data_IF_804935468627
#
_entry.id   IF_804935468627
#
_cell.length_a   1.000
_cell.length_b   1.000
_cell.length_c   1.000
_cell.angle_alpha   90.00
_cell.angle_beta   90.00
_cell.angle_gamma   90.00
#
_symmetry.space_group_name_H-M   'P 1'
#
loop_
_entity.id
_entity.type
_entity.pdbx_description
1 polymer ?
#
# COMPACT_ATOMS: atom_id res chain seq x y z
N UNK A 1 38.19 -6.98 -3.44
CA UNK A 1 37.64 -7.48 -1.84
C UNK A 1 36.74 -6.18 -1.81
N UNK A 2 35.70 -6.76 -1.37
CA UNK A 2 34.80 -5.53 -0.62
C UNK A 2 34.20 -4.83 0.04
N UNK A 3 35.56 -5.24 1.06
CA UNK A 3 35.97 -3.98 2.09
C UNK A 3 37.30 -3.53 1.57
N UNK A 4 37.89 -2.65 1.96
CA UNK A 4 39.60 -2.47 1.59
C UNK A 4 41.03 -3.70 1.60
N UNK A 5 41.54 -3.16 1.38
CA UNK A 5 43.04 -3.94 1.19
C UNK A 5 43.44 -4.60 2.78
N UNK A 6 42.95 -3.84 3.80
CA UNK A 6 43.17 -4.34 4.85
C UNK A 6 42.20 -4.71 6.13
N UNK A 7 41.07 -5.37 5.21
CA UNK A 7 39.72 -6.22 5.93
C UNK A 7 39.96 -8.02 6.34
N UNK A 8 40.16 -8.14 7.31
CA UNK A 8 40.48 -9.47 7.31
C UNK A 8 39.02 -10.23 8.01
N UNK A 9 38.55 -11.09 7.59
CA UNK A 9 37.08 -11.65 7.80
C UNK A 9 37.25 -12.39 8.85
N UNK A 10 35.94 -12.51 9.78
CA UNK A 10 36.48 -13.13 11.25
C UNK A 10 35.90 -14.70 10.83
N UNK A 11 34.99 -14.83 9.71
CA UNK A 11 34.54 -16.29 9.56
C UNK A 11 35.57 -15.89 7.47
N UNK A 12 36.44 -17.10 7.14
CA UNK A 12 36.89 -17.47 6.11
C UNK A 12 35.56 -18.27 4.78
N UNK A 13 35.28 -17.31 4.26
CA UNK A 13 34.43 -17.80 3.42
C UNK A 13 32.54 -17.59 3.34
N UNK A 14 32.11 -17.09 4.31
CA UNK A 14 30.84 -16.96 4.89
C UNK A 14 30.80 -15.33 5.15
N UNK A 15 32.13 -14.73 5.54
CA UNK A 15 31.64 -12.69 5.45
C UNK A 15 32.19 -12.31 4.47
N UNK A 16 31.62 -11.91 3.59
CA UNK A 16 32.22 -11.44 2.18
C UNK A 16 32.08 -10.02 2.64
N UNK A 17 31.85 -9.02 3.74
CA UNK A 17 31.60 -7.49 4.14
C UNK A 17 31.94 -7.43 5.53
N UNK A 18 32.82 -6.27 5.29
CA UNK A 18 33.26 -5.95 7.27
C UNK A 18 31.99 -5.16 7.38
N UNK A 19 31.31 -4.55 7.20
CA UNK A 19 30.33 -3.97 7.85
C UNK A 19 28.79 -4.13 7.16
N UNK A 20 27.45 -3.72 8.06
CA UNK A 20 26.63 -3.65 6.98
C UNK A 20 26.71 -2.26 5.86
N UNK A 21 27.27 -1.18 6.32
CA UNK A 21 27.95 -0.16 5.04
C UNK A 21 28.57 -0.52 4.28
N UNK A 22 29.41 -1.39 4.61
CA UNK A 22 29.84 -2.05 3.33
C UNK A 22 29.12 -2.57 2.31
N UNK A 23 28.22 -3.78 3.04
CA UNK A 23 27.03 -3.99 2.20
C UNK A 23 26.33 -3.35 1.29
N UNK A 24 25.68 -2.72 1.97
CA UNK A 24 25.20 -1.33 1.38
C UNK A 24 25.74 -1.12 0.31
N UNK A 25 26.36 -0.27 0.70
CA UNK A 25 27.41 0.22 -0.40
C UNK A 25 28.04 -0.35 -1.88
N UNK A 26 28.18 -1.64 -1.76
CA UNK A 26 28.00 -2.58 -2.87
C UNK A 26 27.38 -2.80 -3.11
N UNK A 27 26.20 -3.06 -2.90
CA UNK A 27 24.58 -3.29 -3.35
C UNK A 27 24.29 -2.06 -4.33
N UNK A 28 24.54 -1.02 -3.96
CA UNK A 28 24.33 0.47 -4.50
C UNK A 28 25.15 0.68 -5.81
N UNK A 29 26.70 0.18 -5.57
CA UNK A 29 27.91 0.48 -6.99
C UNK A 29 27.51 -0.97 -7.87
N UNK A 30 26.69 -1.46 -7.57
CA UNK A 30 26.57 -3.01 -7.90
C UNK A 30 25.54 -2.45 -9.05
N UNK A 31 24.24 -1.62 -8.69
CA UNK A 31 23.26 -1.41 -9.34
C UNK A 31 24.12 -0.58 -10.65
N UNK A 32 23.51 -1.48 -11.97
CA UNK A 32 23.81 -0.66 -12.93
C UNK A 32 22.99 0.56 -12.96
N UNK A 33 23.51 2.14 -12.75
CA UNK A 33 23.19 3.44 -13.16
C UNK A 33 22.94 3.36 -14.93
N UNK A 34 21.81 2.81 -15.37
CA UNK A 34 21.56 2.78 -16.67
C UNK A 34 21.51 4.27 -16.95
N UNK A 35 22.59 4.98 -17.43
CA UNK A 35 22.68 6.45 -17.40
C UNK A 35 23.78 7.39 -16.76
N UNK A 36 25.41 7.17 -16.68
CA UNK A 36 25.69 8.07 -16.45
C UNK A 36 27.08 7.99 -17.46
N UNK A 37 27.08 8.38 -18.77
CA UNK A 37 28.31 8.44 -19.55
C UNK A 37 29.05 9.95 -18.70
N UNK A 38 29.90 9.69 -18.47
CA UNK A 38 30.80 10.38 -17.97
C UNK A 38 31.58 11.04 -19.44
N UNK A 39 31.62 12.34 -20.17
CA UNK A 39 32.42 12.95 -20.97
C UNK A 39 33.47 13.73 -20.08
N UNK A 40 34.74 12.89 -20.54
CA UNK A 40 36.25 13.12 -20.49
C UNK A 40 36.18 14.95 -20.40
N UNK A 41 37.45 14.96 -19.95
CA UNK A 41 38.26 16.65 -19.42
C UNK A 41 38.29 17.08 -20.71
N UNK A 42 37.79 18.41 -20.93
CA UNK A 42 38.43 19.13 -21.94
C UNK A 42 38.29 20.64 -21.34
N UNK A 43 39.25 21.44 -21.81
CA UNK A 43 39.44 23.14 -21.18
C UNK A 43 38.14 24.15 -21.71
N UNK A 44 38.30 24.74 -20.57
CA UNK A 44 38.01 26.42 -20.14
C UNK A 44 37.14 27.13 -21.75
N UNK A 45 36.11 27.94 -21.53
CA UNK A 45 36.45 29.33 -21.57
C UNK A 45 34.65 29.67 -20.74
N UNK A 46 34.82 31.41 -20.79
CA UNK A 46 34.31 32.13 -19.76
C UNK A 46 32.81 32.36 -19.84
N UNK A 47 32.35 32.41 -19.02
CA UNK A 47 31.01 33.25 -17.65
C UNK A 47 29.75 33.31 -19.01
N UNK A 48 28.91 33.85 -17.98
CA UNK A 48 27.80 33.53 -16.92
C UNK A 48 26.61 33.21 -17.53
N UNK A 49 25.72 31.98 -17.29
CA UNK A 49 23.90 32.17 -17.17
C UNK A 49 23.34 32.00 -16.01
N UNK A 50 22.84 31.85 -15.22
CA UNK A 50 22.87 31.39 -13.89
C UNK A 50 21.59 30.01 -14.42
N UNK A 51 21.16 28.71 -14.12
CA UNK A 51 19.80 27.77 -14.16
C UNK A 51 20.03 27.68 -12.41
N UNK A 52 18.82 27.96 -11.78
CA UNK A 52 18.94 27.42 -10.56
C UNK A 52 18.99 25.99 -10.44
N UNK A 53 19.50 25.27 -10.50
CA UNK A 53 19.46 23.44 -10.25
C UNK A 53 18.63 23.45 -8.84
N UNK A 54 17.41 22.60 -9.69
CA UNK A 54 16.53 21.91 -8.34
C UNK A 54 17.57 21.32 -7.44
N UNK A 55 17.11 21.93 -5.62
CA UNK A 55 18.27 21.60 -5.04
C UNK A 55 18.89 19.89 -5.00
N UNK A 56 19.84 19.52 -4.34
CA UNK A 56 20.33 17.97 -4.45
C UNK A 56 18.88 17.20 -3.15
N UNK A 57 18.50 17.99 -2.34
CA UNK A 57 17.20 18.05 -1.63
C UNK A 57 15.64 17.72 -1.98
N UNK A 58 15.59 18.55 -3.08
CA UNK A 58 14.23 18.01 -3.70
C UNK A 58 14.35 16.73 -4.60
N UNK A 59 15.52 16.38 -5.29
CA UNK A 59 15.55 15.43 -5.55
C UNK A 59 15.42 14.18 -4.98
N UNK A 60 16.08 14.29 -4.09
CA UNK A 60 15.76 13.22 -2.52
C UNK A 60 14.81 13.05 -2.42
N UNK A 61 14.10 14.15 -2.00
CA UNK A 61 12.58 14.11 -1.47
C UNK A 61 11.26 13.63 -2.51
N UNK A 62 11.57 13.54 -4.15
CA UNK A 62 10.98 12.95 -4.86
C UNK A 62 10.52 11.59 -5.13
N UNK A 63 12.25 11.12 -4.97
CA UNK A 63 11.97 9.55 -5.16
C UNK A 63 12.40 8.96 -3.87
N UNK A 64 12.20 9.45 -3.30
CA UNK A 64 12.02 8.83 -1.83
C UNK A 64 10.54 9.05 -1.62
N UNK A 65 10.06 9.82 -1.76
CA UNK A 65 8.31 10.07 -1.11
C UNK A 65 7.78 9.00 -2.43
N UNK A 66 8.02 9.28 -3.61
CA UNK A 66 7.68 8.58 -4.39
C UNK A 66 7.42 7.09 -4.53
N UNK A 67 8.99 6.38 -4.46
CA UNK A 67 8.53 4.90 -4.23
C UNK A 67 7.84 4.20 -3.12
N UNK A 68 8.22 5.12 -2.02
CA UNK A 68 6.96 5.35 -0.31
C UNK A 68 5.81 5.10 -0.58
N UNK A 69 4.99 6.29 -1.34
CA UNK A 69 3.91 6.72 -1.55
C UNK A 69 3.63 5.49 -2.66
N UNK A 70 4.05 4.70 -3.49
CA UNK A 70 3.44 3.60 -4.29
C UNK A 70 3.61 2.39 -3.57
N UNK A 71 4.83 2.24 -2.90
CA UNK A 71 4.75 1.03 -1.55
C UNK A 71 3.69 1.06 -0.97
N UNK A 72 3.32 1.86 -0.04
CA UNK A 72 1.92 2.20 0.85
C UNK A 72 0.77 1.74 -0.15
N UNK A 73 0.28 2.28 -1.28
CA UNK A 73 -0.31 1.86 -2.01
C UNK A 73 -0.97 0.94 -2.37
N UNK A 74 0.44 -0.02 -3.09
CA UNK A 74 0.27 -1.56 -3.08
C UNK A 74 0.06 -2.45 -1.80
N UNK A 75 0.29 -1.86 -1.19
CA UNK A 75 -0.05 -2.58 0.39
C UNK A 75 -1.12 -2.48 0.70
N UNK A 76 -1.63 -1.52 1.13
CA UNK A 76 -3.08 -0.96 1.16
C UNK A 76 -4.32 -1.92 0.08
N UNK A 77 -3.55 -1.81 -1.14
CA UNK A 77 -4.56 -2.72 -2.43
C UNK A 77 -4.64 -4.67 -1.41
N UNK A 78 -3.36 -5.11 -1.51
CA UNK A 78 -3.22 -6.55 -1.12
C UNK A 78 -3.89 -6.91 0.05
N UNK A 79 -3.72 -5.82 0.65
CA UNK A 79 -4.37 -5.71 2.36
C UNK A 79 -5.81 -5.80 2.05
N UNK A 80 -6.51 -5.02 1.50
CA UNK A 80 -8.17 -5.28 1.18
C UNK A 80 -8.35 -6.13 0.48
N UNK A 81 -7.67 -6.72 -0.09
CA UNK A 81 -8.04 -8.04 -1.29
C UNK A 81 -7.78 -9.22 -0.14
N UNK A 82 -6.83 -9.06 0.45
CA UNK A 82 -6.33 -10.44 1.26
C UNK A 82 -7.10 -10.66 3.02
N UNK A 83 -7.65 -9.34 2.84
CA UNK A 83 -8.08 -9.08 4.73
C UNK A 83 -9.90 -9.91 3.87
N UNK A 84 -10.22 -11.11 5.46
CA UNK A 84 -11.59 -11.48 5.14
C UNK A 84 -12.38 -10.38 4.99
N UNK A 85 -13.34 -10.88 4.58
CA UNK A 85 -15.21 -9.92 5.12
C UNK A 85 -15.51 -9.66 5.99
N UNK A 86 -14.94 -10.57 6.92
CA UNK A 86 -15.55 -10.38 8.65
C UNK A 86 -14.58 -9.72 9.33
N UNK A 87 -13.59 -9.64 9.00
CA UNK A 87 -12.43 -9.06 9.17
C UNK A 87 -12.52 -7.55 8.86
N UNK A 88 -12.70 -7.03 7.98
CA UNK A 88 -12.99 -5.56 7.33
C UNK A 88 -13.97 -4.44 8.04
N UNK A 89 -13.17 -3.30 8.14
CA UNK A 89 -13.99 -2.13 8.49
C UNK A 89 -14.83 -2.14 8.22
N UNK A 90 -15.92 -1.65 8.95
CA UNK A 90 -17.26 -1.45 8.10
C UNK A 90 -17.31 -0.18 7.54
N UNK A 91 -17.71 0.50 6.28
CA UNK A 91 -17.61 1.39 5.25
C UNK A 91 -19.25 2.02 5.92
N UNK A 92 -18.93 3.87 5.56
CA UNK A 92 -20.37 4.69 5.79
C UNK A 92 -21.76 4.15 5.58
N UNK A 93 -21.26 3.27 4.38
CA UNK A 93 -22.49 2.66 3.27
C UNK A 93 -22.84 2.15 4.34
N UNK A 94 -21.86 0.76 5.16
CA UNK A 94 -22.60 -0.38 5.69
C UNK A 94 -23.49 0.17 7.15
N UNK A 95 -22.95 1.27 7.44
CA UNK A 95 -23.69 1.84 8.87
C UNK A 95 -24.74 2.72 8.30
N UNK A 96 -25.20 2.78 7.21
CA UNK A 96 -26.57 3.43 6.36
C UNK A 96 -27.36 2.72 5.91
N UNK A 97 -27.24 1.63 5.52
CA UNK A 97 -27.80 0.69 5.05
C UNK A 97 -28.42 -0.39 6.47
N UNK A 98 -27.14 -0.82 7.50
CA UNK A 98 -27.83 -0.83 8.37
C UNK A 98 -28.99 -0.38 9.42
N UNK A 99 -28.68 1.34 9.50
CA UNK A 99 -29.72 2.07 9.92
C UNK A 99 -30.89 1.83 9.26
N UNK A 100 -30.73 1.84 8.14
CA UNK A 100 -32.13 1.18 7.19
C UNK A 100 -32.53 0.25 7.89
N UNK A 101 -32.30 -0.61 7.69
CA UNK A 101 -32.71 -2.05 8.05
C UNK A 101 -33.06 -1.82 9.53
N UNK A 102 -32.36 -1.41 10.13
CA UNK A 102 -32.81 -1.30 11.51
C UNK A 102 -34.44 -0.28 11.82
N UNK A 103 -34.41 0.41 10.85
CA UNK A 103 -35.96 1.49 10.95
C UNK A 103 -36.61 0.82 10.18
N UNK A 104 -36.56 -0.50 9.48
CA UNK A 104 -37.61 -1.21 8.76
C UNK A 104 -38.88 -1.88 10.11
N UNK A 105 -40.16 -1.37 9.55
CA UNK A 105 -41.22 -2.22 10.80
C UNK A 105 -40.93 -3.71 10.30
N UNK A 106 -41.15 -4.21 9.36
CA UNK A 106 -41.40 -5.35 8.43
C UNK A 106 -40.40 -6.54 7.76
N UNK A 107 -40.27 -7.19 8.74
CA UNK A 107 -39.41 -8.44 8.25
C UNK A 107 -39.28 -9.57 7.65
N UNK A 108 -38.79 -9.84 6.20
CA UNK A 108 -39.39 -10.84 5.28
C UNK A 108 -39.43 -12.71 6.45
N UNK A 109 -40.05 -13.43 6.39
CA UNK A 109 -40.19 -14.74 7.04
C UNK A 109 -40.57 -15.81 5.91
N UNK A 110 -38.96 -16.10 6.18
CA UNK A 110 -39.21 -17.30 5.00
C UNK A 110 -39.27 -19.20 5.54
N UNK A 111 -39.53 -19.26 6.62
CA UNK A 111 -39.81 -20.67 7.29
C UNK A 111 -41.01 -20.62 7.16
N UNK A 112 -42.16 -19.50 6.77
CA UNK A 112 -43.47 -19.58 6.63
C UNK A 112 -44.06 -19.52 5.42
N UNK A 113 -45.07 -20.51 5.17
CA UNK A 113 -45.89 -20.48 3.72
C UNK A 113 -46.68 -19.33 3.46
N UNK A 114 -46.79 -19.29 2.23
CA UNK A 114 -47.73 -17.54 1.71
C UNK A 114 -49.20 -18.08 2.03
N UNK A 115 -49.86 -17.04 2.42
CA UNK A 115 -51.24 -17.10 3.05
C UNK A 115 -51.77 -18.11 1.85
N UNK A 116 -53.22 -18.06 1.82
CA UNK A 116 -54.19 -18.18 0.79
C UNK A 116 -54.11 -17.70 -0.69
N UNK A 117 -53.84 -16.34 -0.87
CA UNK A 117 -53.75 -15.46 -1.43
C UNK A 117 -52.39 -15.31 -2.26
N UNK A 118 -51.12 -16.14 -1.68
CA UNK A 118 -50.17 -16.34 -2.62
C UNK A 118 -48.81 -14.95 -2.04
N UNK A 119 -49.16 -14.33 -0.62
CA UNK A 119 -48.86 -13.40 0.05
C UNK A 119 -47.65 -13.88 0.46
N UNK A 120 -46.46 -12.90 1.08
CA UNK A 120 -45.71 -13.70 1.51
C UNK A 120 -45.67 -13.40 3.36
N UNK A 121 -45.57 -14.30 4.09
CA UNK A 121 -45.29 -13.66 5.65
C UNK A 121 -43.92 -12.45 5.94
N UNK A 122 -44.41 -11.60 6.84
CA UNK A 122 -43.56 -10.79 7.80
C UNK A 122 -43.74 -10.61 9.27
N UNK A 123 -42.79 -10.22 9.53
CA UNK A 123 -42.72 -10.45 10.88
C UNK A 123 -42.51 -8.87 11.66
N UNK A 124 -43.75 -8.16 12.11
CA UNK A 124 -43.98 -6.58 12.65
C UNK A 124 -43.14 -6.45 14.19
N UNK A 125 -42.04 -5.53 13.68
CA UNK A 125 -41.14 -5.42 14.73
C UNK A 125 -42.51 -4.66 16.08
N UNK A 126 -43.19 -3.97 15.82
CA UNK A 126 -44.11 -2.94 16.73
C UNK A 126 -44.88 -3.92 17.47
N UNK A 127 -45.82 -4.54 16.55
CA UNK A 127 -47.08 -5.85 17.07
C UNK A 127 -45.99 -6.87 17.72
N UNK A 128 -45.33 -7.94 17.05
CA UNK A 128 -44.30 -8.74 17.73
C UNK A 128 -45.64 -10.15 16.85
N UNK A 129 -45.93 -9.69 15.96
CA UNK A 129 -47.09 -10.71 14.92
C UNK A 129 -46.49 -10.91 13.84
N UNK A 130 -47.03 -12.07 13.19
CA UNK A 130 -46.61 -12.44 11.81
C UNK A 130 -47.78 -12.16 11.05
N UNK A 131 -47.73 -11.06 9.68
CA UNK A 131 -49.19 -10.38 9.06
C UNK A 131 -48.15 -10.70 7.29
N UNK A 132 -49.57 -11.02 6.81
CA UNK A 132 -48.95 -11.31 5.17
C UNK A 132 -49.46 -10.33 4.31
N UNK A 133 -48.28 -9.72 3.41
CA UNK A 133 -48.17 -8.50 3.34
C UNK A 133 -48.03 -9.16 1.45
#
# INVERSE_FOLDING_TARGET
MYCGGDYVPKRRGAQKFCSNSCRSLNWKNNQQIKGSKVPDVVSIDEKPMIPEKPSLQEKMSLAGIGNAAAGIAVVEIVKNIATPNASKPATKKDIEDLKMFIKSRYFLVRNIGRDIHGKPAYYDIITGNIIHM
#
